data_IF_754730590871
#
_entry.id   IF_754730590871
#
_cell.length_a   1.000
_cell.length_b   1.000
_cell.length_c   1.000
_cell.angle_alpha   90.00
_cell.angle_beta   90.00
_cell.angle_gamma   90.00
#
_symmetry.space_group_name_H-M   'P 1'
#
loop_
_entity.id
_entity.type
_entity.pdbx_description
1 polymer ?
#
# COMPACT_ATOMS: atom_id res chain seq x y z
N UNK A 1 -16.40 -1.47 -8.88
CA UNK A 1 -15.16 -0.81 -8.09
C UNK A 1 -15.33 0.87 -8.14
N UNK A 2 -14.89 1.31 -6.97
CA UNK A 2 -14.99 2.55 -6.60
C UNK A 2 -13.71 3.17 -7.11
N UNK A 3 -13.59 4.69 -6.68
CA UNK A 3 -12.59 5.19 -6.82
C UNK A 3 -11.50 4.93 -6.37
N UNK A 4 -10.01 4.84 -6.67
CA UNK A 4 -9.20 4.63 -5.44
C UNK A 4 -8.81 5.67 -4.85
N UNK A 5 -8.74 5.74 -3.56
CA UNK A 5 -8.20 6.59 -2.38
C UNK A 5 -6.93 5.97 -1.56
N UNK A 6 -6.43 4.70 -2.41
CA UNK A 6 -5.37 4.76 -2.15
C UNK A 6 -3.89 6.09 -1.94
N UNK A 7 -3.98 6.80 -0.65
CA UNK A 7 -3.00 7.69 -0.78
C UNK A 7 -1.36 7.31 -0.87
N UNK A 8 -0.70 7.81 -2.23
CA UNK A 8 0.49 8.19 -2.87
C UNK A 8 1.50 9.18 -2.13
N UNK A 9 0.50 10.20 -1.41
CA UNK A 9 0.99 11.54 -0.82
C UNK A 9 2.24 10.75 0.74
N UNK A 10 1.84 9.68 1.05
CA UNK A 10 2.99 8.69 1.95
C UNK A 10 4.61 8.16 1.14
N UNK A 11 4.05 7.85 0.82
CA UNK A 11 5.10 7.75 -0.43
C UNK A 11 5.81 8.42 -0.93
N UNK A 12 5.09 9.93 -1.53
CA UNK A 12 6.06 10.83 -2.53
C UNK A 12 6.47 12.00 -0.81
N UNK A 13 6.01 11.94 0.12
CA UNK A 13 6.97 12.45 1.24
C UNK A 13 8.08 12.04 2.04
N UNK A 14 8.30 10.46 1.62
CA UNK A 14 9.16 9.79 2.36
C UNK A 14 10.27 9.56 1.08
N UNK A 15 10.01 9.43 -0.21
CA UNK A 15 10.80 9.80 -1.29
C UNK A 15 11.59 11.23 -1.04
N UNK A 16 10.69 11.90 -1.10
CA UNK A 16 11.33 13.55 -1.40
C UNK A 16 12.36 13.48 0.73
N UNK A 17 11.87 12.89 1.64
CA UNK A 17 12.58 13.14 2.12
C UNK A 17 13.68 12.33 2.49
N UNK A 18 14.36 10.98 2.20
CA UNK A 18 15.31 10.78 1.17
C UNK A 18 16.13 11.17 0.36
N UNK A 19 15.13 11.75 -0.91
CA UNK A 19 16.13 12.69 -1.35
C UNK A 19 16.88 13.52 -0.99
N UNK A 20 16.86 14.20 0.28
CA UNK A 20 17.50 15.26 1.01
C UNK A 20 18.16 14.32 1.82
N UNK A 21 18.31 13.55 2.57
CA UNK A 21 19.07 12.63 3.00
C UNK A 21 20.11 12.48 2.29
N UNK A 22 19.63 11.82 1.59
CA UNK A 22 20.89 11.82 0.46
C UNK A 22 21.76 12.84 -0.03
N UNK A 23 21.19 14.27 -0.79
CA UNK A 23 21.87 14.92 -0.79
C UNK A 23 22.72 15.69 0.13
N UNK A 24 22.28 15.41 1.85
CA UNK A 24 22.56 16.43 2.77
C UNK A 24 24.11 15.43 3.24
N UNK A 25 23.81 14.00 3.30
CA UNK A 25 24.02 13.27 4.31
C UNK A 25 24.96 12.45 3.38
N UNK A 26 24.56 11.98 1.80
CA UNK A 26 25.42 10.96 1.30
C UNK A 26 24.28 9.71 1.65
N UNK A 27 23.27 9.72 2.39
CA UNK A 27 22.84 7.84 2.74
C UNK A 27 21.29 7.87 1.55
N UNK A 28 21.82 6.67 0.51
CA UNK A 28 20.94 6.50 -0.33
C UNK A 28 19.59 6.10 0.17
N UNK A 29 18.74 6.38 -0.43
CA UNK A 29 17.27 6.18 -0.95
C UNK A 29 17.14 4.68 -0.59
N UNK A 30 16.16 4.23 0.11
CA UNK A 30 15.96 2.68 -0.24
C UNK A 30 15.27 2.16 -1.49
N UNK A 31 15.31 0.95 -1.98
CA UNK A 31 15.44 0.23 -3.29
C UNK A 31 14.11 -0.55 -2.97
N UNK A 32 12.83 -0.52 -3.81
CA UNK A 32 11.63 -1.32 -3.74
C UNK A 32 11.92 -2.09 -5.19
N UNK A 33 11.70 -3.37 -4.82
CA UNK A 33 11.21 -4.64 -5.90
C UNK A 33 10.73 -3.50 -7.10
N UNK A 34 10.40 -3.88 -8.14
CA UNK A 34 9.72 -3.16 -9.55
C UNK A 34 8.80 -4.57 -9.40
N UNK A 35 7.91 -3.75 -10.21
CA UNK A 35 6.19 -4.68 -9.83
C UNK A 35 7.04 -5.76 -10.93
N UNK A 36 5.79 -7.45 -10.26
CA UNK A 36 6.29 -8.15 -10.95
C UNK A 36 5.41 -8.25 -12.19
N UNK A 37 6.24 -8.65 -13.87
CA UNK A 37 5.69 -8.89 -14.83
C UNK A 37 5.60 -10.24 -15.23
N UNK A 38 4.61 -10.88 -15.82
CA UNK A 38 4.70 -12.30 -16.35
C UNK A 38 5.44 -12.18 -17.74
N UNK A 39 5.31 -13.43 -18.51
CA UNK A 39 6.05 -12.99 -20.07
C UNK A 39 5.45 -12.78 -21.06
N UNK A 40 3.98 -12.15 -20.67
CA UNK A 40 3.05 -11.42 -21.90
C UNK A 40 3.18 -9.66 -21.29
N UNK A 41 3.98 -9.61 -20.54
CA UNK A 41 4.10 -8.23 -20.09
C UNK A 41 2.92 -7.91 -18.77
N UNK A 42 1.75 -8.82 -18.21
CA UNK A 42 0.75 -8.55 -17.23
C UNK A 42 1.85 -8.29 -15.92
N UNK A 43 0.77 -7.64 -15.44
CA UNK A 43 1.12 -7.53 -13.79
C UNK A 43 0.75 -8.73 -13.12
N UNK A 44 2.06 -9.63 -12.47
CA UNK A 44 1.94 -10.82 -12.03
C UNK A 44 0.83 -10.26 -9.97
N UNK A 45 0.07 -11.33 -9.55
CA UNK A 45 -1.11 -10.62 -8.22
C UNK A 45 -0.96 -11.38 -7.16
N UNK A 46 -1.12 -11.44 -6.17
CA UNK A 46 -0.48 -12.11 -4.96
C UNK A 46 -2.35 -12.61 -4.82
N UNK A 47 -2.50 -13.61 -3.84
CA UNK A 47 -3.85 -14.29 -3.86
C UNK A 47 -5.25 -12.90 -3.08
N UNK A 48 -4.65 -12.20 -3.05
CA UNK A 48 -6.01 -10.74 -2.37
C UNK A 48 -6.01 -10.17 -4.04
N UNK A 49 -5.73 -10.19 -5.33
CA UNK A 49 -5.52 -9.77 -6.36
C UNK A 49 -4.89 -8.04 -6.67
N UNK A 50 -3.39 -8.21 -5.67
CA UNK A 50 -2.59 -6.79 -5.93
C UNK A 50 -1.60 -6.98 -6.01
N UNK A 51 -0.69 -6.30 -7.03
CA UNK A 51 0.29 -6.82 -7.64
C UNK A 51 1.40 -7.14 -6.46
N UNK A 52 1.81 -7.90 -7.26
CA UNK A 52 3.55 -8.54 -6.94
C UNK A 52 4.54 -7.22 -7.00
N UNK A 53 5.44 -7.15 -5.93
CA UNK A 53 6.70 -6.03 -6.24
C UNK A 53 6.24 -5.04 -5.76
N UNK A 54 7.25 -3.76 -6.77
CA UNK A 54 6.79 -2.75 -6.03
C UNK A 54 6.92 -1.59 -4.86
N UNK A 55 6.25 -1.35 -4.71
CA UNK A 55 6.13 -0.32 -3.59
C UNK A 55 4.79 -0.73 -2.24
N UNK A 56 4.57 -1.52 -1.69
CA UNK A 56 3.35 -2.19 -1.13
C UNK A 56 3.75 -1.92 0.22
N UNK A 57 2.73 -0.50 0.38
CA UNK A 57 2.55 -0.08 1.80
C UNK A 57 1.26 -0.84 2.51
N UNK A 58 1.55 -0.73 4.33
CA UNK A 58 0.82 -1.43 5.09
C UNK A 58 -0.68 -1.80 4.22
N UNK A 59 -1.51 -0.86 3.27
CA UNK A 59 -2.81 -1.50 3.07
C UNK A 59 -2.90 -2.56 1.70
N UNK A 60 -1.39 -2.68 1.08
CA UNK A 60 -1.60 -3.54 0.11
C UNK A 60 -1.22 -5.06 0.76
N UNK A 61 -0.12 -4.96 1.80
CA UNK A 61 0.16 -5.80 3.05
C UNK A 61 -0.42 -6.21 3.31
N UNK A 62 -1.75 -5.61 3.81
CA UNK A 62 -2.71 -6.22 5.12
C UNK A 62 -4.05 -5.38 4.34
N UNK A 63 -4.48 -6.30 3.33
CA UNK A 63 -5.66 -5.99 2.34
C UNK A 63 -6.77 -5.65 2.67
N UNK A 64 -7.59 -4.49 3.10
CA UNK A 64 -8.96 -4.56 2.49
C UNK A 64 -9.72 -4.33 1.86
N UNK A 65 -8.61 -4.40 0.56
CA UNK A 65 -9.26 -4.17 -0.57
C UNK A 65 -8.34 -4.62 -1.38
N UNK A 66 -8.87 -4.93 -2.96
CA UNK A 66 -7.73 -4.85 -4.28
C UNK A 66 -7.57 -4.04 -4.93
N UNK A 67 -6.49 -3.21 -5.34
CA UNK A 67 -6.39 -1.90 -5.68
C UNK A 67 -5.81 -2.32 -7.69
N UNK A 68 -6.32 -1.28 -8.45
CA UNK A 68 -5.35 -1.45 -9.55
C UNK A 68 -5.42 -0.64 -10.41
N UNK A 69 -3.88 -0.22 -10.44
CA UNK A 69 -3.63 1.18 -10.66
C UNK A 69 -3.42 1.63 -12.03
N UNK A 70 -4.07 0.95 -12.92
CA UNK A 70 -4.90 1.63 -14.41
C UNK A 70 -5.82 0.91 -14.81
N UNK A 71 -6.98 1.65 -15.55
CA UNK A 71 -8.07 1.22 -16.29
C UNK A 71 -7.84 1.76 -17.77
N UNK A 72 -8.10 0.61 -18.87
CA UNK A 72 -8.29 0.93 -19.75
C UNK A 72 -9.49 1.62 -20.51
N UNK A 73 -9.69 3.30 -19.51
CA UNK A 73 -10.63 4.06 -19.81
C UNK A 73 -10.14 5.08 -20.27
N UNK A 74 -10.93 6.58 -20.56
CA UNK A 74 -9.99 7.87 -20.80
C UNK A 74 -9.92 8.37 -19.50
N UNK A 75 -9.17 9.58 -19.37
CA UNK A 75 -9.03 10.69 -18.32
C UNK A 75 -8.34 10.10 -16.90
N UNK A 76 -8.85 10.32 -16.05
CA UNK A 76 -8.13 10.66 -14.39
C UNK A 76 -8.17 9.21 -14.15
N UNK A 77 -9.40 8.27 -14.50
CA UNK A 77 -9.65 7.01 -14.47
C UNK A 77 -8.40 5.89 -15.01
N UNK A 78 -7.85 6.42 -15.82
CA UNK A 78 -6.41 5.56 -16.75
C UNK A 78 -5.15 5.82 -15.58
N UNK A 79 -5.18 6.90 -14.71
CA UNK A 79 -4.15 7.59 -13.89
C UNK A 79 -3.97 6.51 -12.40
N UNK A 80 -5.44 6.85 -11.91
CA UNK A 80 -5.66 7.16 -10.75
C UNK A 80 -6.20 5.53 -10.58
N UNK A 81 -6.72 4.68 -11.40
CA UNK A 81 -7.12 3.48 -11.36
C UNK A 81 -8.30 3.44 -10.26
N UNK A 82 -8.37 2.11 -9.94
CA UNK A 82 -10.15 1.75 -9.04
C UNK A 82 -9.67 1.04 -7.74
N UNK A 83 -10.28 0.78 -6.67
CA UNK A 83 -10.35 -0.37 -5.75
C UNK A 83 -11.39 -0.84 -5.43
N UNK A 84 -11.54 -2.42 -5.75
CA UNK A 84 -12.44 -3.06 -5.13
C UNK A 84 -12.41 -3.86 -3.49
N UNK A 85 -13.07 -2.59 -2.44
CA UNK A 85 -13.39 -3.28 -1.15
C UNK A 85 -13.64 -4.64 -1.30
N UNK A 86 -13.01 -5.37 -0.49
CA UNK A 86 -13.34 -6.82 0.31
C UNK A 86 -14.85 -6.97 0.92
N UNK A 87 -15.51 -7.87 0.39
CA UNK A 87 -16.95 -8.24 1.45
C UNK A 87 -16.60 -8.78 2.92
N UNK A 88 -17.62 -8.57 3.57
CA UNK A 88 -17.15 -8.80 5.25
C UNK A 88 -16.85 -10.44 5.33
N UNK A 89 -16.99 -11.51 4.31
CA UNK A 89 -16.60 -12.74 4.60
C UNK A 89 -15.39 -12.64 4.07
N UNK A 90 -14.59 -12.39 3.13
CA UNK A 90 -13.28 -12.20 3.01
C UNK A 90 -12.22 -11.20 3.73
N UNK A 91 -13.34 -10.84 4.11
CA UNK A 91 -12.24 -10.02 5.48
C UNK A 91 -12.20 -10.39 6.52
N UNK A 92 -13.38 -11.30 7.33
CA UNK A 92 -13.53 -12.25 8.54
C UNK A 92 -12.45 -13.57 7.64
N UNK A 93 -12.78 -13.94 6.55
CA UNK A 93 -11.42 -14.87 6.31
C UNK A 93 -9.89 -14.30 6.33
N UNK A 94 -9.81 -13.50 5.67
CA UNK A 94 -8.29 -12.79 6.31
C UNK A 94 -7.76 -12.13 7.26
N UNK A 95 -8.20 -11.54 8.40
CA UNK A 95 -7.88 -11.18 9.18
C UNK A 95 -8.68 -11.29 10.45
N UNK A 96 -9.77 -12.50 10.42
CA UNK A 96 -10.63 -12.58 11.93
C UNK A 96 -11.49 -11.94 12.12
N UNK A 97 -10.38 -11.18 13.04
CA UNK A 97 -11.00 -9.59 14.26
C UNK A 97 -10.06 -8.78 13.80
N UNK A 98 -10.56 -7.70 14.35
CA UNK A 98 -10.13 -6.41 14.19
C UNK A 98 -8.56 -6.40 14.70
N UNK A 99 -8.55 -6.91 15.46
CA UNK A 99 -7.58 -7.13 17.17
C UNK A 99 -5.99 -7.51 15.93
N UNK A 100 -6.41 -8.55 15.71
CA UNK A 100 -5.43 -9.20 14.20
C UNK A 100 -5.09 -8.56 12.93
N UNK A 101 -6.32 -7.91 12.87
CA UNK A 101 -6.23 -7.14 11.37
C UNK A 101 -4.91 -6.01 12.01
N UNK A 102 -5.63 -5.14 12.73
CA UNK A 102 -4.28 -4.03 14.10
C UNK A 102 -3.07 -4.19 14.00
N UNK A 103 -2.77 -6.03 14.48
CA UNK A 103 -1.96 -6.46 14.96
C UNK A 103 -0.76 -6.69 13.98
N UNK A 104 -1.07 -6.75 12.47
CA UNK A 104 -0.90 -7.05 11.11
C UNK A 104 -0.72 -5.85 10.72
N UNK A 105 -1.28 -5.10 10.43
CA UNK A 105 -1.50 -3.75 9.86
C UNK A 105 -0.35 -2.82 10.86
N UNK A 106 -0.16 -3.33 12.48
CA UNK A 106 0.94 -2.32 13.14
C UNK A 106 2.34 -2.97 12.55
N UNK A 107 2.46 -4.34 12.11
CA UNK A 107 3.27 -4.69 11.92
C UNK A 107 4.04 -4.46 10.80
N UNK A 108 3.13 -4.59 9.58
CA UNK A 108 3.45 -3.95 8.55
C UNK A 108 3.80 -2.08 8.36
N UNK A 109 3.26 -1.86 9.19
CA UNK A 109 3.51 -0.11 9.33
C UNK A 109 5.00 -0.65 9.79
N UNK A 110 5.31 -0.98 10.72
CA UNK A 110 6.67 -0.99 11.25
C UNK A 110 7.55 -1.37 10.36
N UNK A 111 7.26 -1.81 9.82
CA UNK A 111 8.27 -2.79 8.49
C UNK A 111 8.59 -1.34 7.50
N UNK A 112 7.69 -0.78 7.25
CA UNK A 112 7.53 0.03 5.83
C UNK A 112 8.52 1.16 6.21
N UNK A 113 8.17 2.00 7.96
CA UNK A 113 9.00 2.95 8.48
C UNK A 113 10.31 2.24 8.66
N UNK A 114 10.77 1.16 9.25
CA UNK A 114 12.17 0.91 9.23
C UNK A 114 12.90 0.63 8.03
N UNK A 115 12.22 0.59 6.72
CA UNK A 115 12.51 0.82 5.75
C UNK A 115 12.67 1.91 5.12
N UNK A 116 12.02 3.06 5.97
CA UNK A 116 12.13 4.34 5.44
C UNK A 116 11.26 5.05 4.04
N UNK A 117 10.28 4.16 3.68
CA UNK A 117 9.67 3.71 2.93
C UNK A 117 8.01 4.89 3.13
N UNK A 118 7.89 4.88 4.68
CA UNK A 118 6.88 6.10 5.39
C UNK A 118 7.95 6.71 6.21
N UNK A 119 7.45 7.73 6.57
CA UNK A 119 7.42 8.28 7.66
C UNK A 119 7.17 8.19 8.98
N UNK A 120 7.31 8.97 10.17
CA UNK A 120 6.79 8.69 11.73
C UNK A 120 5.79 9.06 11.74
N UNK A 121 5.19 10.06 10.90
CA UNK A 121 3.76 11.10 11.08
C UNK A 121 3.12 10.16 10.53
N UNK A 122 3.59 9.63 9.16
CA UNK A 122 2.69 9.09 8.08
C UNK A 122 2.22 7.69 9.25
N UNK A 123 3.48 7.16 9.49
CA UNK A 123 2.91 5.68 10.33
C UNK A 123 1.44 5.87 10.80
N UNK A 124 2.01 7.09 12.18
CA UNK A 124 0.97 7.13 12.93
C UNK A 124 -1.29 7.49 12.27
N UNK A 125 -0.38 8.39 11.51
CA UNK A 125 -1.70 9.02 10.84
C UNK A 125 -2.07 7.27 10.14
N UNK A 126 -1.38 6.62 9.34
CA UNK A 126 -2.06 5.45 9.03
C UNK A 126 -2.96 4.30 9.99
N UNK A 127 -2.12 4.38 11.07
CA UNK A 127 -2.75 3.42 12.33
C UNK A 127 -3.88 3.86 12.96
N UNK A 128 -3.79 5.30 12.77
CA UNK A 128 -4.90 5.86 13.21
C UNK A 128 -6.33 5.46 12.22
N UNK A 129 -6.31 5.94 11.12
CA UNK A 129 -7.05 5.06 10.16
C UNK A 129 -7.45 3.75 10.53
N UNK A 130 -6.75 2.94 10.21
CA UNK A 130 -6.92 2.08 10.42
C UNK A 130 -7.62 1.42 11.64
N UNK A 131 -7.18 1.87 13.01
CA UNK A 131 -7.87 1.55 13.80
C UNK A 131 -9.50 1.97 13.64
N UNK A 132 -9.86 3.01 12.41
CA UNK A 132 -11.13 3.37 12.23
C UNK A 132 -11.77 2.69 11.26
N UNK A 133 -10.92 1.44 10.73
CA UNK A 133 -11.52 0.81 9.27
C UNK A 133 -12.84 -0.44 9.44
N UNK A 134 -13.64 -0.75 9.18
CA UNK A 134 -14.84 -1.42 9.16
C UNK A 134 -14.19 -2.98 8.64
N UNK A 135 -13.47 -3.46 9.73
CA UNK A 135 -12.66 -4.79 10.00
C UNK A 135 -13.20 -5.38 10.91
N UNK A 136 -13.91 -6.74 10.13
CA UNK A 136 -14.48 -7.11 11.61
C UNK A 136 -14.30 -6.91 12.63
#
# INVERSE_FOLDING_TARGET
MVPNDFSWEVALRAALHNLEQWADKGIAPPQTSRIELDASLEVVRDADGNALGGLRLPYVDVPTARYVGALSESGMASIVGAKAPFDAAKLSALHQDHANFMRKFFFATDRALKARLILPGDAADMEAAAAQAKVP
#
